data_IF_855092664951
#
_entry.id   IF_855092664951
#
_cell.length_a   1.000
_cell.length_b   1.000
_cell.length_c   1.000
_cell.angle_alpha   90.00
_cell.angle_beta   90.00
_cell.angle_gamma   90.00
#
_symmetry.space_group_name_H-M   'P 1'
#
loop_
_entity.id
_entity.type
_entity.pdbx_description
1 polymer ?
#
# COMPACT_ATOMS: atom_id res chain seq x y z
N UNK A 1 46.17 -38.40 44.26
CA UNK A 1 45.83 -39.40 45.53
C UNK A 1 45.15 -40.30 44.67
N UNK A 2 44.91 -41.61 44.77
CA UNK A 2 44.16 -42.48 43.81
C UNK A 2 43.25 -43.02 44.87
N UNK A 3 41.60 -43.02 44.45
CA UNK A 3 40.82 -43.63 45.40
C UNK A 3 39.87 -44.45 44.42
N UNK A 4 39.81 -46.13 44.32
CA UNK A 4 39.28 -47.30 43.54
C UNK A 4 38.31 -47.46 44.58
N UNK A 5 37.08 -47.80 44.48
CA UNK A 5 36.24 -49.32 44.46
C UNK A 5 34.99 -48.90 44.20
N UNK A 6 34.31 -50.67 43.82
CA UNK A 6 33.01 -50.91 43.68
C UNK A 6 32.37 -50.22 43.24
N UNK A 7 30.96 -51.03 42.67
CA UNK A 7 31.15 -52.33 42.04
C UNK A 7 29.72 -53.27 42.90
N UNK A 8 28.56 -53.16 42.25
CA UNK A 8 26.94 -53.49 42.45
C UNK A 8 26.22 -53.44 41.35
N UNK A 9 26.25 -55.09 40.97
CA UNK A 9 24.79 -54.95 40.10
C UNK A 9 23.96 -55.74 40.33
N UNK A 10 22.68 -55.56 39.96
CA UNK A 10 21.34 -55.83 40.15
C UNK A 10 20.42 -56.45 39.15
N UNK A 11 20.33 -57.25 38.76
CA UNK A 11 19.42 -58.44 38.25
C UNK A 11 18.29 -57.62 38.61
N UNK A 12 16.87 -57.58 37.59
CA UNK A 12 15.84 -58.61 37.34
C UNK A 12 15.25 -57.58 36.36
N UNK A 13 14.43 -57.79 35.75
CA UNK A 13 13.44 -59.17 35.07
C UNK A 13 12.56 -58.29 34.24
N UNK A 14 12.04 -59.57 32.91
CA UNK A 14 11.86 -59.43 31.48
C UNK A 14 10.59 -60.15 32.05
N UNK A 15 9.61 -59.23 31.86
CA UNK A 15 8.03 -60.28 31.27
C UNK A 15 7.44 -59.85 29.61
N UNK A 16 7.66 -61.08 29.23
CA UNK A 16 7.24 -61.03 27.74
C UNK A 16 5.27 -61.49 27.97
N UNK A 17 4.35 -61.53 27.06
CA UNK A 17 3.54 -61.64 26.90
C UNK A 17 3.26 -62.02 25.44
N UNK A 18 3.31 -63.00 25.22
CA UNK A 18 2.87 -63.49 23.52
C UNK A 18 1.27 -64.12 23.79
N UNK A 19 0.62 -63.91 22.45
CA UNK A 19 -0.77 -63.88 22.00
C UNK A 19 -0.88 -64.60 20.60
N UNK A 20 -1.65 -65.85 20.42
CA UNK A 20 -1.10 -66.40 19.24
C UNK A 20 -1.86 -65.75 17.92
N UNK A 21 -1.62 -65.84 16.85
CA UNK A 21 -2.31 -66.18 15.61
C UNK A 21 -3.62 -66.99 15.23
N UNK A 22 -4.28 -66.80 14.78
CA UNK A 22 -5.11 -67.46 13.28
C UNK A 22 -5.42 -66.89 12.43
N UNK A 23 -5.54 -67.75 11.03
CA UNK A 23 -5.47 -67.38 9.80
C UNK A 23 -6.77 -67.34 9.18
N UNK A 24 -7.81 -66.66 8.01
CA UNK A 24 -8.20 -67.26 6.68
C UNK A 24 -8.21 -66.54 5.82
N UNK A 25 -7.99 -66.80 4.54
CA UNK A 25 -7.83 -66.79 3.25
C UNK A 25 -8.66 -66.75 2.18
N UNK A 26 -9.52 -65.55 1.28
CA UNK A 26 -9.44 -65.75 0.04
C UNK A 26 -11.17 -65.45 -0.16
N UNK A 27 -11.70 -65.39 -1.23
CA UNK A 27 -11.66 -64.61 -2.37
C UNK A 27 -12.44 -64.19 -3.00
N UNK A 28 -12.29 -62.85 -4.09
CA UNK A 28 -13.23 -62.43 -5.45
C UNK A 28 -14.31 -62.35 -5.77
N UNK A 29 -14.81 -60.64 -6.17
CA UNK A 29 -15.76 -60.56 -7.47
C UNK A 29 -15.65 -59.45 -7.69
N UNK A 30 -15.65 -58.98 -9.14
CA UNK A 30 -15.55 -57.56 -9.80
C UNK A 30 -17.34 -57.45 -9.72
N UNK A 31 -17.70 -55.98 -9.45
CA UNK A 31 -18.89 -55.39 -10.10
C UNK A 31 -18.79 -54.24 -10.34
N UNK A 32 -18.73 -54.03 -12.12
CA UNK A 32 -18.90 -52.36 -12.95
C UNK A 32 -20.46 -51.76 -12.60
N UNK A 33 -20.30 -50.98 -11.66
CA UNK A 33 -21.39 -49.86 -11.51
C UNK A 33 -21.23 -48.76 -11.56
N UNK A 34 -21.75 -47.73 -13.05
CA UNK A 34 -21.51 -46.26 -13.28
C UNK A 34 -22.42 -45.54 -11.83
N UNK A 35 -21.87 -45.01 -11.36
CA UNK A 35 -22.92 -43.49 -10.98
C UNK A 35 -21.99 -42.21 -10.96
N UNK A 36 -21.97 -40.91 -12.01
CA UNK A 36 -20.79 -40.37 -11.71
C UNK A 36 -21.31 -39.47 -10.58
N UNK A 37 -20.10 -38.70 -9.77
CA UNK A 37 -20.58 -37.44 -8.42
C UNK A 37 -21.51 -36.27 -9.28
N UNK A 38 -22.10 -36.00 -8.58
CA UNK A 38 -22.77 -34.43 -8.88
C UNK A 38 -21.65 -33.61 -7.72
N UNK A 39 -22.17 -32.24 -8.65
CA UNK A 39 -20.80 -31.67 -8.68
C UNK A 39 -21.16 -31.21 -6.37
N UNK A 40 -20.19 -31.10 -5.83
CA UNK A 40 -20.34 -30.84 -4.24
C UNK A 40 -20.20 -29.18 -4.78
N UNK A 41 -21.13 -28.43 -3.94
CA UNK A 41 -20.81 -26.84 -3.94
C UNK A 41 -19.45 -26.53 -2.79
N UNK A 42 -18.14 -25.91 -3.15
CA UNK A 42 -17.07 -25.13 -2.81
C UNK A 42 -17.58 -24.81 -0.98
N UNK A 43 -17.61 -25.73 -0.03
CA UNK A 43 -17.34 -24.78 1.21
C UNK A 43 -16.18 -24.63 1.32
N UNK A 44 -15.98 -23.20 0.96
CA UNK A 44 -14.17 -23.02 1.72
C UNK A 44 -14.27 -23.01 2.83
N UNK A 45 -13.48 -23.42 3.86
CA UNK A 45 -12.93 -23.95 4.93
C UNK A 45 -13.11 -22.13 5.64
N UNK A 46 -14.05 -21.70 6.94
CA UNK A 46 -14.04 -20.60 7.47
C UNK A 46 -12.96 -20.23 8.42
N UNK A 47 -11.73 -21.26 9.18
CA UNK A 47 -10.79 -20.69 9.69
C UNK A 47 -9.05 -20.52 8.42
N UNK A 48 -9.32 -20.77 7.44
CA UNK A 48 -8.47 -20.64 6.53
C UNK A 48 -8.46 -19.17 6.24
N UNK A 49 -9.92 -18.96 5.94
CA UNK A 49 -10.15 -17.29 5.63
C UNK A 49 -9.43 -15.69 6.94
N UNK A 50 -9.97 -16.85 8.18
CA UNK A 50 -9.48 -15.77 9.57
C UNK A 50 -7.66 -15.63 9.37
N UNK A 51 -7.05 -16.88 9.31
CA UNK A 51 -5.84 -16.73 9.02
C UNK A 51 -5.12 -16.29 7.58
N UNK A 52 -5.86 -15.98 6.54
CA UNK A 52 -5.01 -14.68 5.74
C UNK A 52 -5.86 -13.64 6.14
N UNK A 53 -7.13 -13.19 6.68
CA UNK A 53 -7.13 -12.17 6.93
C UNK A 53 -6.12 -11.13 8.46
N UNK A 54 -5.78 -12.14 9.24
CA UNK A 54 -5.05 -11.69 10.11
C UNK A 54 -3.14 -11.67 9.99
N UNK A 55 -3.06 -12.31 8.81
CA UNK A 55 -1.59 -12.11 7.85
C UNK A 55 -1.88 -10.97 7.02
N UNK A 56 -3.01 -10.89 6.55
CA UNK A 56 -2.82 -9.20 5.72
C UNK A 56 -2.88 -8.23 6.57
N UNK A 57 -3.67 -8.33 7.86
CA UNK A 57 -3.50 -7.07 8.79
C UNK A 57 -2.66 -7.15 9.37
N UNK A 58 -1.27 -8.16 9.86
CA UNK A 58 -0.14 -7.60 10.18
C UNK A 58 1.02 -7.28 9.68
N UNK A 59 1.28 -7.69 7.79
CA UNK A 59 1.87 -7.30 7.08
C UNK A 59 1.38 -5.34 6.60
N UNK A 60 0.32 -5.56 6.34
CA UNK A 60 0.07 -4.03 6.61
C UNK A 60 0.32 -2.99 7.85
N UNK A 61 0.57 -3.78 8.51
CA UNK A 61 0.57 -2.83 10.12
C UNK A 61 2.19 -2.41 9.98
N UNK A 62 3.15 -3.93 9.92
CA UNK A 62 4.29 -3.72 9.65
C UNK A 62 5.43 -2.81 8.59
N UNK A 63 4.39 -3.41 7.30
CA UNK A 63 4.97 -2.64 6.46
C UNK A 63 3.84 -1.78 5.69
N UNK A 64 3.44 -0.68 6.05
CA UNK A 64 2.35 0.11 5.66
C UNK A 64 2.55 0.89 3.96
N UNK A 65 3.80 1.04 3.90
CA UNK A 65 4.69 1.78 2.54
C UNK A 65 4.40 0.77 1.73
N UNK A 66 4.56 -0.60 1.51
CA UNK A 66 4.71 -1.33 0.39
C UNK A 66 3.59 -1.65 0.04
N UNK A 67 3.23 -1.02 -1.20
CA UNK A 67 1.75 -1.65 -2.17
C UNK A 67 2.47 -2.96 -2.97
N UNK A 68 1.24 -3.99 -2.45
CA UNK A 68 1.52 -5.64 -2.73
C UNK A 68 1.06 -5.55 -4.03
N UNK A 69 0.60 -4.68 -4.79
CA UNK A 69 -0.03 -4.63 -6.53
C UNK A 69 1.56 -4.97 -7.26
N UNK A 70 1.99 -3.80 -7.03
CA UNK A 70 3.42 -3.39 -7.39
C UNK A 70 4.38 -4.62 -7.17
N UNK A 71 4.80 -4.89 -6.08
CA UNK A 71 6.00 -5.61 -5.27
C UNK A 71 5.28 -6.28 -3.82
N UNK A 72 4.64 -7.60 -3.99
CA UNK A 72 3.98 -8.45 -3.13
C UNK A 72 5.17 -8.89 -2.33
N UNK A 73 4.75 -8.74 -0.69
CA UNK A 73 5.40 -9.59 -0.09
C UNK A 73 5.84 -10.71 -0.21
N UNK A 74 7.14 -11.57 0.51
CA UNK A 74 7.28 -12.71 0.25
C UNK A 74 5.81 -13.65 1.41
N UNK A 75 5.32 -14.31 1.06
CA UNK A 75 4.33 -15.22 2.32
C UNK A 75 4.69 -16.41 2.44
N UNK A 76 4.96 -17.12 2.00
CA UNK A 76 5.64 -18.79 1.13
C UNK A 76 7.04 -19.42 0.68
N UNK A 77 7.03 -20.29 0.63
CA UNK A 77 8.44 -20.67 -0.07
C UNK A 77 7.79 -20.92 -1.44
N UNK A 78 8.86 -20.76 -2.42
CA UNK A 78 8.29 -20.99 -3.77
C UNK A 78 8.22 -23.09 -4.14
N UNK A 79 7.42 -23.21 -4.59
CA UNK A 79 7.18 -24.39 -5.13
C UNK A 79 7.85 -24.96 -6.15
N UNK A 80 8.07 -23.62 -7.32
CA UNK A 80 9.11 -23.95 -8.22
C UNK A 80 10.75 -23.18 -7.99
N UNK A 81 10.74 -22.46 -7.05
CA UNK A 81 12.14 -21.84 -7.11
C UNK A 81 12.70 -22.35 -5.74
N UNK A 82 13.09 -23.60 -5.78
CA UNK A 82 13.76 -24.84 -4.56
C UNK A 82 14.57 -26.52 -5.42
N UNK A 83 15.58 -26.50 -4.38
CA UNK A 83 15.78 -27.71 -5.59
C UNK A 83 15.44 -28.88 -4.93
N UNK A 84 15.72 -30.32 -5.93
CA UNK A 84 14.79 -30.76 -6.11
C UNK A 84 14.89 -32.21 -4.56
N UNK A 85 15.74 -31.53 -3.84
CA UNK A 85 15.80 -32.28 -2.81
C UNK A 85 14.78 -31.72 -1.49
N UNK A 86 14.33 -30.39 -1.71
CA UNK A 86 13.27 -29.69 -1.06
C UNK A 86 11.84 -30.60 -1.29
N UNK A 87 11.21 -30.74 0.04
CA UNK A 87 9.39 -31.38 -0.19
C UNK A 87 8.73 -29.67 0.73
N UNK A 88 8.13 -29.69 0.68
CA UNK A 88 7.20 -28.56 0.77
C UNK A 88 5.88 -29.07 1.23
N UNK A 89 5.10 -28.24 2.61
CA UNK A 89 3.55 -29.05 3.26
C UNK A 89 3.10 -27.63 3.69
N UNK A 90 1.95 -27.74 4.50
CA UNK A 90 1.60 -26.58 5.79
C UNK A 90 1.18 -25.70 4.47
N UNK A 91 0.84 -25.49 3.40
CA UNK A 91 0.65 -24.32 2.64
C UNK A 91 1.90 -24.05 2.64
N UNK A 92 2.98 -24.43 2.05
CA UNK A 92 4.52 -23.94 0.74
C UNK A 92 4.69 -23.43 2.63
N UNK A 93 4.77 -23.66 4.29
CA UNK A 93 5.35 -23.03 5.23
C UNK A 93 6.32 -23.75 5.77
N UNK A 94 5.86 -25.21 5.81
CA UNK A 94 7.00 -26.04 6.46
C UNK A 94 7.70 -26.51 5.01
N UNK A 95 9.33 -26.65 5.17
CA UNK A 95 10.43 -27.37 4.37
C UNK A 95 10.94 -28.77 5.14
N UNK A 96 11.02 -29.40 4.29
CA UNK A 96 11.63 -31.05 5.13
C UNK A 96 12.60 -31.27 3.81
N UNK A 97 13.73 -32.29 4.48
CA UNK A 97 14.69 -32.76 3.34
C UNK A 97 14.00 -33.87 2.94
N UNK A 98 14.64 -34.33 1.88
CA UNK A 98 13.98 -35.15 1.35
C UNK A 98 15.47 -35.89 -0.06
N UNK A 99 16.44 -35.69 0.47
CA UNK A 99 17.43 -35.76 -0.19
C UNK A 99 18.27 -37.04 0.01
N UNK A 100 19.31 -37.31 0.01
CA UNK A 100 20.54 -38.53 0.71
C UNK A 100 21.43 -37.93 1.56
N UNK A 101 21.58 -36.78 1.74
CA UNK A 101 22.50 -35.92 2.89
C UNK A 101 23.69 -36.72 3.09
N UNK A 102 24.42 -36.92 2.23
CA UNK A 102 25.76 -37.92 2.26
C UNK A 102 26.69 -37.07 2.71
N UNK A 103 27.01 -35.90 1.54
CA UNK A 103 28.00 -34.86 1.87
C UNK A 103 27.62 -33.74 1.40
N UNK A 104 27.90 -32.61 1.31
CA UNK A 104 27.70 -31.19 1.51
C UNK A 104 27.44 -31.11 -0.24
N UNK A 105 27.60 -31.47 -1.10
CA UNK A 105 27.26 -31.77 -2.03
C UNK A 105 25.38 -31.70 -2.32
N UNK A 106 25.19 -32.43 -1.59
CA UNK A 106 23.65 -32.74 -1.01
C UNK A 106 22.44 -31.93 -0.67
N UNK A 107 23.52 -30.70 -0.41
CA UNK A 107 22.43 -29.61 0.50
C UNK A 107 21.59 -28.98 -0.49
N UNK A 108 20.26 -28.52 -0.38
CA UNK A 108 19.16 -27.55 -1.12
C UNK A 108 18.74 -27.13 -0.49
N UNK A 109 18.09 -26.01 -1.15
CA UNK A 109 17.69 -24.26 -0.52
C UNK A 109 16.30 -24.44 -1.62
N UNK A 110 15.59 -23.85 -0.69
CA UNK A 110 14.66 -22.81 -1.35
C UNK A 110 14.09 -21.26 -1.11
N UNK A 111 13.69 -20.54 -2.42
CA UNK A 111 13.57 -19.16 -1.72
C UNK A 111 12.25 -18.98 -1.63
N UNK A 112 12.03 -17.87 -0.95
CA UNK A 112 10.25 -17.36 -0.75
C UNK A 112 9.37 -17.35 -1.91
N UNK A 113 8.50 -16.77 -2.14
CA UNK A 113 7.73 -16.37 -3.78
C UNK A 113 8.30 -15.52 -4.47
N UNK A 114 8.68 -14.02 -4.07
CA UNK A 114 9.04 -12.80 -3.57
C UNK A 114 10.28 -12.20 -3.15
N UNK A 115 10.95 -11.50 -3.49
CA UNK A 115 11.91 -10.92 -3.33
C UNK A 115 11.19 -9.69 -1.66
N UNK A 116 12.25 -9.39 -1.33
CA UNK A 116 12.14 -8.34 0.00
C UNK A 116 11.61 -7.31 -0.99
N UNK A 117 10.41 -6.47 -0.78
CA UNK A 117 9.88 -5.28 -1.38
C UNK A 117 11.18 -3.71 -0.23
N UNK A 118 11.73 -3.02 -1.31
CA UNK A 118 12.75 -1.72 -0.37
C UNK A 118 11.76 -0.84 0.12
N UNK A 119 10.57 -0.84 -0.17
CA UNK A 119 9.59 -0.21 0.75
C UNK A 119 9.03 -0.37 2.11
N UNK A 120 9.89 -1.67 2.50
CA UNK A 120 9.87 -2.58 3.60
C UNK A 120 10.53 -1.71 4.72
N UNK A 121 11.30 -1.00 4.04
CA UNK A 121 12.68 -0.13 5.44
C UNK A 121 13.50 -1.07 6.37
N UNK A 122 12.31 -1.69 7.19
CA UNK A 122 12.50 -3.08 7.87
C UNK A 122 12.17 -4.73 7.71
N UNK A 123 12.48 -4.99 7.47
CA UNK A 123 11.53 -6.91 6.85
C UNK A 123 12.15 -7.75 7.70
N UNK A 124 11.47 -8.82 8.22
CA UNK A 124 11.76 -9.52 9.34
C UNK A 124 11.06 -10.68 8.86
N UNK A 125 11.31 -11.83 9.17
CA UNK A 125 10.86 -13.46 9.49
C UNK A 125 11.36 -14.08 10.19
N UNK A 126 10.36 -15.38 10.53
CA UNK A 126 11.11 -16.38 11.59
C UNK A 126 10.93 -17.21 11.63
N UNK A 127 12.14 -18.30 11.32
CA UNK A 127 12.02 -20.09 10.96
C UNK A 127 11.75 -20.77 12.37
N UNK A 128 11.50 -21.27 12.57
CA UNK A 128 11.33 -22.47 13.75
C UNK A 128 11.65 -23.88 13.39
N UNK A 129 12.84 -24.20 13.84
CA UNK A 129 13.53 -25.53 13.57
C UNK A 129 12.69 -26.96 14.10
N UNK A 130 11.66 -27.35 13.77
CA UNK A 130 11.32 -28.36 13.73
C UNK A 130 11.35 -29.92 14.15
N UNK A 131 12.72 -30.00 13.58
CA UNK A 131 13.20 -31.10 13.34
C UNK A 131 14.93 -30.82 13.24
N UNK A 132 16.02 -30.87 14.15
CA UNK A 132 17.31 -30.67 13.36
C UNK A 132 17.76 -32.28 12.29
N UNK A 133 16.43 -32.84 12.70
CA UNK A 133 17.44 -34.66 11.59
C UNK A 133 18.69 -34.89 12.17
N UNK A 134 19.29 -35.78 11.24
CA UNK A 134 20.66 -36.09 12.11
C UNK A 134 21.73 -35.52 12.36
N UNK A 135 21.99 -34.35 11.42
CA UNK A 135 23.20 -33.28 12.05
C UNK A 135 22.94 -31.86 12.22
N UNK A 136 21.81 -31.04 11.25
CA UNK A 136 21.13 -30.07 11.58
C UNK A 136 22.15 -29.23 11.04
N UNK A 137 22.58 -29.66 9.82
CA UNK A 137 22.78 -28.90 8.75
C UNK A 137 22.14 -28.20 8.32
N UNK A 138 21.84 -27.11 8.67
CA UNK A 138 20.31 -26.22 8.70
C UNK A 138 20.60 -24.70 8.73
N UNK A 139 20.94 -24.02 7.44
CA UNK A 139 21.49 -22.74 6.75
C UNK A 139 19.98 -21.57 6.67
N UNK A 140 20.16 -20.71 7.37
CA UNK A 140 18.75 -19.63 7.12
C UNK A 140 19.70 -18.12 7.02
N UNK A 141 18.71 -17.50 5.82
CA UNK A 141 19.43 -16.31 5.60
C UNK A 141 18.29 -15.81 4.01
N UNK A 142 19.41 -15.56 3.23
CA UNK A 142 19.13 -14.14 1.78
C UNK A 142 19.77 -15.19 0.82
N UNK A 143 19.12 -14.93 -0.42
CA UNK A 143 19.86 -15.00 -1.73
C UNK A 143 19.22 -14.29 -2.40
N UNK A 144 19.91 -13.99 -3.75
CA UNK A 144 19.50 -13.22 -4.70
C UNK A 144 18.71 -14.27 -5.58
N UNK A 145 18.17 -13.83 -6.57
CA UNK A 145 18.12 -14.75 -7.93
C UNK A 145 18.56 -15.48 -8.94
N UNK A 146 18.51 -16.69 -9.11
CA UNK A 146 18.93 -17.49 -9.84
C UNK A 146 20.45 -17.61 -8.73
N UNK A 147 20.50 -17.48 -7.70
CA UNK A 147 21.83 -18.03 -6.84
C UNK A 147 21.23 -19.81 -6.88
N UNK A 148 22.06 -20.72 -7.10
CA UNK A 148 22.33 -21.95 -7.15
C UNK A 148 21.87 -22.84 -5.66
N UNK A 149 20.58 -23.21 -6.04
CA UNK A 149 19.59 -24.21 -4.82
C UNK A 149 20.06 -25.18 -4.37
N UNK A 150 21.15 -26.16 -4.99
CA UNK A 150 22.34 -26.93 -4.80
C UNK A 150 23.06 -27.07 -3.51
N UNK A 151 23.20 -25.56 -2.66
CA UNK A 151 23.73 -25.02 -1.77
C UNK A 151 23.12 -24.86 -0.52
N UNK A 152 23.58 -24.58 0.67
CA UNK A 152 23.50 -23.85 1.82
C UNK A 152 23.60 -22.39 1.54
N UNK A 153 22.35 -21.40 2.06
CA UNK A 153 22.24 -20.37 2.23
C UNK A 153 24.07 -19.66 2.50
N UNK A 154 24.45 -18.69 1.81
CA UNK A 154 26.39 -18.43 2.48
C UNK A 154 27.25 -18.87 1.00
N UNK A 155 27.03 -19.55 1.03
CA UNK A 155 28.19 -20.45 0.13
C UNK A 155 28.47 -19.87 -0.78
N UNK A 156 27.58 -19.82 -1.74
CA UNK A 156 28.29 -18.66 -3.02
C UNK A 156 27.80 -17.58 -3.05
N UNK A 157 28.14 -16.72 -4.15
CA UNK A 157 28.16 -15.32 -4.30
C UNK A 157 26.38 -15.11 -4.12
N UNK A 158 26.40 -13.63 -3.99
CA UNK A 158 25.03 -13.15 -3.47
C UNK A 158 24.15 -13.99 -2.90
N UNK A 159 24.70 -14.70 -1.91
CA UNK A 159 23.70 -15.36 -0.95
C UNK A 159 24.56 -15.51 0.63
N UNK A 160 23.85 -14.95 1.20
CA UNK A 160 23.98 -14.96 3.06
C UNK A 160 23.11 -15.76 3.75
N UNK A 161 24.14 -16.43 4.96
CA UNK A 161 23.32 -17.40 5.56
C UNK A 161 23.87 -17.45 7.12
N UNK A 162 23.23 -17.73 7.98
CA UNK A 162 23.53 -18.19 9.52
C UNK A 162 23.40 -19.85 9.58
N UNK A 163 23.98 -20.38 10.03
CA UNK A 163 24.37 -22.00 10.01
C UNK A 163 24.11 -22.55 11.44
N UNK A 164 23.23 -23.49 11.75
CA UNK A 164 22.71 -24.27 13.22
C UNK A 164 23.87 -25.03 13.77
N UNK A 165 24.67 -26.34 13.15
CA UNK A 165 25.45 -26.56 13.38
C UNK A 165 26.96 -25.93 14.10
N UNK A 166 27.59 -24.72 13.43
CA UNK A 166 28.31 -24.58 13.87
C UNK A 166 28.18 -22.86 14.79
N UNK A 167 26.86 -22.67 14.23
CA UNK A 167 26.54 -20.67 14.92
C UNK A 167 27.27 -20.22 13.93
N UNK A 168 27.99 -20.20 12.61
CA UNK A 168 28.66 -19.47 11.69
C UNK A 168 27.54 -18.24 10.46
N UNK A 169 28.03 -17.36 10.44
CA UNK A 169 27.58 -16.65 9.36
C UNK A 169 28.51 -16.97 7.96
N UNK A 170 28.09 -17.11 7.31
CA UNK A 170 28.29 -17.30 5.48
C UNK A 170 28.12 -15.97 4.79
N UNK A 171 29.02 -15.37 4.19
CA UNK A 171 28.85 -14.31 3.63
C UNK A 171 29.55 -14.42 2.57
N UNK A 172 28.72 -14.65 1.22
CA UNK A 172 28.72 -15.05 -0.04
C UNK A 172 30.08 -16.06 -0.35
N UNK A 173 30.59 -17.31 0.83
CA UNK A 173 32.00 -17.39 0.71
C UNK A 173 31.74 -18.65 1.30
N UNK A 174 31.98 -20.12 0.87
CA UNK A 174 31.91 -21.47 1.89
C UNK A 174 32.41 -21.52 3.12
N UNK A 175 33.28 -20.54 3.17
CA UNK A 175 33.83 -20.35 4.62
C UNK A 175 33.21 -19.44 5.74
N UNK A 176 32.79 -20.26 6.86
CA UNK A 176 32.17 -19.33 8.03
C UNK A 176 32.76 -18.24 8.16
N UNK A 177 32.18 -17.50 9.22
CA UNK A 177 32.58 -16.51 10.28
C UNK A 177 31.91 -16.92 11.74
N UNK A 178 32.53 -16.92 13.02
CA UNK A 178 31.85 -17.36 14.42
C UNK A 178 31.00 -15.94 14.17
N UNK A 179 29.90 -16.02 14.55
CA UNK A 179 28.81 -15.01 14.57
C UNK A 179 27.77 -15.26 16.15
N UNK A 180 27.09 -16.49 15.86
CA UNK A 180 25.98 -16.87 16.97
C UNK A 180 26.28 -18.10 17.52
N UNK A 181 25.52 -18.28 18.44
CA UNK A 181 25.58 -20.08 19.21
C UNK A 181 24.67 -20.91 17.91
N UNK A 182 25.28 -21.93 18.07
CA UNK A 182 24.68 -22.85 17.22
C UNK A 182 22.84 -23.09 17.60
N UNK A 183 21.91 -23.52 17.11
CA UNK A 183 20.61 -23.67 16.84
C UNK A 183 20.25 -24.92 16.49
N UNK A 184 18.93 -25.94 17.22
CA UNK A 184 18.73 -26.86 16.90
C UNK A 184 17.07 -27.36 17.08
N UNK A 185 16.57 -28.33 17.00
CA UNK A 185 15.02 -28.96 17.58
C UNK A 185 14.25 -27.68 18.61
N UNK A 186 13.43 -27.17 18.08
CA UNK A 186 12.68 -25.96 19.64
C UNK A 186 13.42 -24.68 19.32
N UNK A 187 14.26 -24.76 18.41
CA UNK A 187 14.86 -23.26 18.37
C UNK A 187 13.76 -22.17 17.48
N UNK A 188 13.89 -20.78 17.41
CA UNK A 188 12.85 -19.75 16.69
C UNK A 188 14.63 -19.09 16.48
N UNK A 189 14.43 -18.94 15.01
CA UNK A 189 15.51 -18.35 14.05
C UNK A 189 14.92 -17.19 13.37
N UNK A 190 15.23 -15.94 13.92
CA UNK A 190 14.69 -14.87 13.28
C UNK A 190 15.86 -14.23 12.14
N UNK A 191 15.11 -13.13 11.03
CA UNK A 191 16.27 -12.71 10.43
C UNK A 191 15.71 -11.68 9.88
N UNK A 192 16.21 -10.33 10.52
CA UNK A 192 15.70 -9.10 10.49
C UNK A 192 17.04 -8.17 9.46
N UNK A 193 16.49 -7.85 8.50
CA UNK A 193 16.68 -7.05 7.26
C UNK A 193 16.58 -5.53 7.07
N UNK A 194 17.38 -4.46 7.36
CA UNK A 194 17.32 -3.22 7.35
C UNK A 194 17.97 -3.22 6.08
N UNK A 195 16.96 -2.44 5.27
CA UNK A 195 17.15 -1.86 3.43
C UNK A 195 17.37 -0.88 3.45
N UNK A 196 17.36 0.09 4.57
CA UNK A 196 17.78 1.48 4.38
C UNK A 196 19.52 1.99 4.92
N UNK A 197 19.72 0.79 5.59
CA UNK A 197 21.36 0.68 5.83
C UNK A 197 22.01 -0.67 5.51
N UNK A 198 21.59 -1.34 4.06
CA UNK A 198 21.41 -2.58 3.99
C UNK A 198 22.33 -3.17 4.88
N UNK A 199 21.54 -3.75 6.24
CA UNK A 199 22.39 -5.00 7.10
C UNK A 199 21.45 -5.69 7.36
N UNK A 200 22.18 -6.94 8.03
CA UNK A 200 21.28 -7.90 8.06
C UNK A 200 21.66 -8.32 9.76
N UNK A 201 20.86 -8.69 10.04
CA UNK A 201 20.88 -9.73 11.46
C UNK A 201 19.82 -10.60 12.49
N UNK A 202 20.45 -11.49 12.60
CA UNK A 202 19.69 -12.86 13.50
C UNK A 202 18.95 -12.18 14.67
N UNK A 203 18.38 -13.17 15.36
CA UNK A 203 17.65 -13.33 16.07
C UNK A 203 17.59 -14.68 16.72
N UNK A 204 17.98 -15.15 17.81
CA UNK A 204 17.70 -16.52 18.12
C UNK A 204 16.66 -16.16 19.77
N UNK A 205 15.60 -17.01 19.65
CA UNK A 205 14.35 -16.98 20.34
C UNK A 205 13.98 -15.77 21.55
N UNK A 206 13.95 -14.89 20.11
CA UNK A 206 13.45 -13.50 20.89
C UNK A 206 14.76 -12.39 21.22
N UNK A 207 16.05 -13.02 21.04
CA UNK A 207 16.74 -12.05 21.49
C UNK A 207 17.77 -11.88 20.16
N UNK A 208 18.47 -11.01 20.32
CA UNK A 208 19.27 -10.35 18.94
C UNK A 208 20.68 -10.57 19.04
N UNK A 209 21.05 -11.00 17.57
CA UNK A 209 22.27 -11.77 18.34
C UNK A 209 23.34 -10.36 17.58
N UNK A 210 22.92 -9.35 17.68
CA UNK A 210 23.61 -7.98 16.42
C UNK A 210 23.99 -8.61 15.25
N UNK A 211 24.58 -7.24 14.20
CA UNK A 211 24.53 -7.29 12.98
C UNK A 211 25.53 -8.44 12.59
N UNK A 212 25.10 -9.19 11.14
CA UNK A 212 25.59 -10.63 10.52
C UNK A 212 26.37 -9.79 9.24
N UNK A 213 25.32 -8.99 8.44
CA UNK A 213 25.93 -8.66 7.58
C UNK A 213 26.09 -7.50 7.26
N UNK A 214 26.74 -6.72 5.88
CA UNK A 214 26.56 -5.33 5.76
C UNK A 214 26.50 -5.09 4.29
N UNK A 215 26.41 -3.88 3.52
CA UNK A 215 26.70 -3.57 2.04
C UNK A 215 25.47 -5.02 1.41
N UNK A 216 24.57 -5.33 1.78
CA UNK A 216 23.47 -6.23 1.36
C UNK A 216 23.01 -5.37 -0.34
N UNK A 217 23.10 -6.44 -1.29
CA UNK A 217 22.26 -5.82 -2.29
C UNK A 217 20.77 -5.97 -2.02
N UNK A 218 19.98 -5.50 -3.18
CA UNK A 218 18.35 -5.58 -2.94
C UNK A 218 18.03 -6.48 -3.74
N UNK A 219 16.80 -6.03 -3.40
CA UNK A 219 15.87 -8.12 -3.93
C UNK A 219 16.29 -8.77 -3.54
N UNK A 220 16.77 -8.97 -2.26
CA UNK A 220 17.09 -10.39 -2.16
C UNK A 220 16.12 -11.11 -1.13
N UNK A 221 16.12 -12.46 -1.46
CA UNK A 221 14.72 -13.42 -1.12
C UNK A 221 15.24 -14.23 0.18
N UNK A 222 13.89 -14.00 0.97
CA UNK A 222 14.31 -15.26 2.37
C UNK A 222 14.25 -16.89 1.98
N UNK A 223 15.40 -17.60 2.22
CA UNK A 223 15.74 -18.49 1.93
C UNK A 223 16.15 -19.11 2.89
N UNK A 224 15.95 -20.64 3.30
CA UNK A 224 16.64 -22.15 4.12
C UNK A 224 16.95 -22.99 2.98
N UNK A 225 18.28 -23.61 3.89
CA UNK A 225 18.76 -24.48 3.28
C UNK A 225 18.92 -25.50 4.40
N UNK A 226 18.68 -26.57 3.56
CA UNK A 226 18.69 -28.33 4.23
C UNK A 226 19.83 -28.70 3.78
N UNK A 227 20.22 -29.99 4.65
CA UNK A 227 21.53 -31.23 3.94
C UNK A 227 21.39 -32.26 4.46
N UNK A 228 20.32 -32.53 5.41
CA UNK A 228 20.70 -34.13 5.87
C UNK A 228 19.19 -34.93 6.78
N UNK A 229 18.88 -35.74 6.09
CA UNK A 229 17.51 -36.44 6.13
C UNK A 229 16.92 -36.31 7.63
N UNK A 230 15.66 -35.97 7.47
CA UNK A 230 14.42 -35.68 9.01
C UNK A 230 14.79 -34.14 9.69
N UNK A 231 15.59 -33.65 8.93
CA UNK A 231 15.81 -31.79 9.09
C UNK A 231 14.51 -31.33 8.25
N UNK A 232 13.67 -30.25 9.34
CA UNK A 232 12.46 -29.93 8.98
C UNK A 232 12.30 -28.36 10.23
N UNK A 233 11.89 -27.86 9.23
CA UNK A 233 11.62 -26.12 9.38
C UNK A 233 10.45 -25.51 8.77
N UNK A 234 9.62 -24.47 9.80
CA UNK A 234 8.33 -23.84 9.43
C UNK A 234 9.13 -22.54 9.84
N UNK A 235 8.60 -21.94 8.37
CA UNK A 235 8.62 -20.53 8.59
C UNK A 235 7.22 -19.99 8.92
N UNK A 236 7.68 -18.23 9.43
CA UNK A 236 6.55 -17.50 9.87
C UNK A 236 7.42 -16.19 8.97
N UNK A 237 6.32 -16.03 8.36
CA UNK A 237 6.62 -14.53 7.28
C UNK A 237 5.13 -13.73 7.61
N UNK A 238 4.87 -13.52 9.11
CA UNK A 238 4.02 -12.75 9.78
C UNK A 238 2.26 -13.53 9.65
N UNK A 239 2.81 -14.62 9.43
CA UNK A 239 1.13 -15.51 9.18
C UNK A 239 1.06 -15.35 11.16
N UNK A 240 1.74 -15.36 11.86
CA UNK A 240 1.52 -15.71 13.52
C UNK A 240 2.53 -14.85 14.21
N UNK A 241 2.54 -14.02 15.02
CA UNK A 241 2.50 -12.94 16.20
C UNK A 241 4.14 -13.72 16.28
N UNK A 242 5.79 -12.91 15.72
CA UNK A 242 7.03 -13.29 16.03
C UNK A 242 7.54 -13.42 17.45
N UNK A 243 8.15 -14.25 17.87
CA UNK A 243 9.05 -14.58 19.40
C UNK A 243 9.83 -13.23 19.49
N UNK A 244 10.15 -12.46 18.10
CA UNK A 244 11.04 -10.82 18.68
C UNK A 244 10.20 -9.83 18.70
N UNK A 245 10.36 -9.22 19.42
CA UNK A 245 9.87 -7.91 19.57
C UNK A 245 10.44 -6.88 18.30
N UNK A 246 9.69 -7.44 16.76
CA UNK A 246 9.78 -6.67 15.76
C UNK A 246 9.50 -4.91 15.54
N UNK A 247 8.26 -4.79 16.49
CA UNK A 247 7.34 -3.59 16.15
C UNK A 247 8.48 -2.66 17.04
N UNK A 248 8.46 -3.06 18.98
CA UNK A 248 9.43 -2.17 19.49
C UNK A 248 11.05 -1.49 18.64
N UNK A 249 11.57 -3.13 18.17
CA UNK A 249 13.26 -2.68 17.14
C UNK A 249 12.52 -1.51 16.02
N UNK A 250 11.39 -1.89 15.51
CA UNK A 250 10.94 -0.88 14.16
C UNK A 250 10.76 0.76 15.14
N UNK A 251 9.72 0.56 16.11
CA UNK A 251 10.11 1.97 16.64
C UNK A 251 11.15 2.46 17.15
N UNK A 252 11.72 1.86 17.28
CA UNK A 252 13.02 2.39 18.41
C UNK A 252 13.56 2.95 16.95
N UNK A 253 13.98 2.19 16.34
CA UNK A 253 14.60 3.03 15.01
C UNK A 253 14.50 4.06 14.50
N UNK A 254 12.88 3.71 14.08
CA UNK A 254 12.14 5.23 13.19
C UNK A 254 12.56 6.62 14.73
N UNK A 255 12.65 5.95 15.77
CA UNK A 255 12.94 7.86 16.70
C UNK A 255 14.47 7.89 16.67
N UNK A 256 15.05 6.58 16.35
CA UNK A 256 16.82 6.93 16.11
C UNK A 256 16.73 7.56 14.91
N UNK A 257 15.94 7.50 13.80
CA UNK A 257 16.42 8.58 12.75
C UNK A 257 15.53 10.07 12.74
N UNK A 258 14.37 9.69 12.98
CA UNK A 258 13.48 10.60 13.76
C UNK A 258 14.78 12.05 14.47
N UNK A 259 15.49 11.67 15.44
CA UNK A 259 16.06 12.15 16.26
C UNK A 259 16.97 12.68 15.07
N UNK A 260 18.02 12.00 14.53
CA UNK A 260 19.24 12.63 13.92
C UNK A 260 18.55 13.30 12.82
N UNK A 261 17.19 13.26 11.97
CA UNK A 261 16.87 14.49 11.16
C UNK A 261 16.61 15.67 11.56
N UNK A 262 16.01 15.25 13.00
CA UNK A 262 15.84 16.91 13.71
C UNK A 262 17.12 17.98 14.11
N UNK A 263 17.95 16.61 14.61
CA UNK A 263 19.14 17.36 14.95
C UNK A 263 20.32 17.59 13.47
N UNK A 264 19.84 16.93 12.19
CA UNK A 264 20.54 17.70 11.24
C UNK A 264 21.06 19.26 10.62
N UNK A 265 22.13 19.31 10.81
CA UNK A 265 22.73 20.54 10.79
C UNK A 265 21.68 21.05 9.31
N UNK A 266 20.83 22.26 9.36
CA UNK A 266 20.62 23.24 8.41
C UNK A 266 21.00 23.92 8.37
N UNK A 267 22.46 24.32 7.20
CA UNK A 267 23.45 24.45 6.86
C UNK A 267 23.21 26.03 7.56
N UNK A 268 24.79 26.40 7.84
CA UNK A 268 24.35 27.67 8.99
C UNK A 268 24.50 29.34 7.74
N UNK A 269 23.61 29.01 6.39
CA UNK A 269 22.65 30.32 6.33
C UNK A 269 22.13 31.06 7.27
N UNK A 270 22.39 31.48 8.72
CA UNK A 270 21.34 31.50 9.67
C UNK A 270 20.68 32.81 9.23
N UNK A 271 19.22 32.61 9.08
CA UNK A 271 18.07 33.67 8.91
C UNK A 271 17.72 33.40 7.57
N UNK A 272 18.46 32.69 6.68
CA UNK A 272 17.96 32.41 5.11
C UNK A 272 16.47 31.29 5.10
N UNK A 273 16.64 30.24 5.56
CA UNK A 273 15.93 29.18 5.68
C UNK A 273 14.53 30.03 6.26
N UNK A 274 14.54 30.52 7.62
CA UNK A 274 13.65 31.57 8.55
C UNK A 274 12.79 32.40 7.60
N UNK A 275 14.03 33.01 7.34
CA UNK A 275 13.38 34.13 5.90
C UNK A 275 12.63 33.57 4.95
N UNK A 276 13.27 32.29 4.09
CA UNK A 276 12.47 31.56 2.83
C UNK A 276 10.69 31.18 3.71
N UNK A 277 10.70 30.30 4.66
CA UNK A 277 9.40 29.62 5.21
C UNK A 277 8.65 30.73 5.58
N UNK A 278 9.12 31.85 6.31
CA UNK A 278 7.78 33.28 6.31
C UNK A 278 7.78 33.71 4.90
N UNK A 279 8.80 33.66 4.08
CA UNK A 279 8.21 34.46 2.44
C UNK A 279 7.22 33.51 1.70
N UNK A 280 7.28 32.37 2.41
CA UNK A 280 6.35 31.18 1.80
C UNK A 280 4.74 31.81 2.45
N UNK A 281 4.81 31.44 4.01
CA UNK A 281 3.71 31.78 4.45
C UNK A 281 3.27 32.74 4.42
N UNK A 282 4.06 33.80 3.96
CA UNK A 282 3.73 35.54 3.46
C UNK A 282 2.66 35.27 2.22
N UNK A 283 3.24 34.88 1.51
CA UNK A 283 3.14 34.42 0.16
C UNK A 283 1.85 33.61 0.13
N UNK A 284 1.64 32.83 0.65
CA UNK A 284 0.22 31.92 1.19
C UNK A 284 -0.64 32.88 1.56
N UNK A 285 -0.57 33.49 2.33
CA UNK A 285 -1.89 34.60 3.34
C UNK A 285 -2.11 35.43 2.15
N UNK A 286 -1.02 35.97 1.49
CA UNK A 286 -1.58 37.05 0.19
C UNK A 286 -2.21 36.58 -0.59
N UNK A 287 -1.57 34.85 -1.18
CA UNK A 287 -2.47 34.70 -2.33
C UNK A 287 -3.95 34.16 -1.98
N UNK A 288 -4.25 33.81 -0.96
CA UNK A 288 -5.50 33.37 -0.34
C UNK A 288 -6.43 34.25 0.68
N UNK A 289 -5.81 35.78 0.29
CA UNK A 289 -6.37 36.63 0.31
C UNK A 289 -6.76 37.50 2.11
N UNK A 290 -6.23 36.75 2.95
CA UNK A 290 -6.25 37.09 4.76
C UNK A 290 -5.39 38.19 4.95
N UNK A 291 -5.54 39.22 4.60
CA UNK A 291 -5.38 40.32 4.90
C UNK A 291 -4.70 40.85 6.25
N UNK A 292 -5.71 40.59 6.72
CA UNK A 292 -5.07 41.28 8.48
C UNK A 292 -4.32 40.01 8.89
N UNK A 293 -3.98 39.25 8.89
CA UNK A 293 -3.23 37.66 9.42
C UNK A 293 -2.10 38.51 8.57
N UNK A 294 -2.11 38.56 7.20
CA UNK A 294 -0.87 38.59 6.40
C UNK A 294 0.15 40.21 6.95
N UNK A 295 -1.14 40.93 7.10
CA UNK A 295 -0.06 42.12 7.85
C UNK A 295 0.28 41.80 9.41
N UNK A 296 -0.47 41.38 9.60
CA UNK A 296 0.41 41.31 11.16
C UNK A 296 1.08 40.16 11.42
N UNK A 297 1.36 39.31 10.52
CA UNK A 297 2.50 38.62 10.33
C UNK A 297 3.90 38.90 9.59
N UNK A 298 3.34 40.00 8.91
CA UNK A 298 4.75 40.85 8.13
C UNK A 298 5.25 41.68 9.41
N UNK A 299 4.33 42.60 10.03
CA UNK A 299 4.65 42.76 11.51
C UNK A 299 5.60 42.26 12.02
N UNK A 300 5.20 41.10 12.45
CA UNK A 300 5.96 40.33 13.30
C UNK A 300 7.45 39.83 12.81
N UNK A 301 7.11 39.43 11.71
CA UNK A 301 8.72 39.06 11.17
C UNK A 301 9.50 40.35 10.08
N UNK A 302 8.99 41.31 10.27
CA UNK A 302 10.04 42.32 9.15
C UNK A 302 10.14 42.16 8.01
N UNK A 303 8.80 41.23 7.79
CA UNK A 303 8.84 41.08 5.88
C UNK A 303 8.35 41.99 5.03
N UNK A 304 8.59 42.51 4.19
CA UNK A 304 7.76 43.38 2.93
C UNK A 304 6.97 42.21 2.36
N UNK A 305 5.29 43.25 2.58
CA UNK A 305 4.14 42.11 1.59
C UNK A 305 4.60 43.26 -0.13
N UNK A 306 5.00 41.62 -0.93
CA UNK A 306 5.15 42.45 -2.06
C UNK A 306 4.18 42.78 -2.93
N UNK A 307 3.02 42.15 -2.65
CA UNK A 307 1.67 42.70 -3.20
C UNK A 307 1.03 44.15 -2.40
N UNK A 308 0.47 44.68 -3.34
CA UNK A 308 -0.23 45.94 -2.98
C UNK A 308 -1.60 45.71 -1.93
N UNK A 309 -1.72 46.36 -0.58
CA UNK A 309 -2.82 45.83 0.29
C UNK A 309 -3.73 46.04 -0.69
N UNK A 310 -4.05 46.83 -1.51
CA UNK A 310 -5.29 47.16 -2.21
C UNK A 310 -5.49 46.40 -3.31
N UNK A 311 -4.66 45.71 -3.81
CA UNK A 311 -4.83 44.49 -5.08
C UNK A 311 -5.45 43.53 -4.19
N UNK A 312 -5.51 42.77 -2.73
CA UNK A 312 -5.97 42.00 -2.00
C UNK A 312 -7.05 41.96 -1.54
N UNK A 313 -7.42 43.58 -1.18
CA UNK A 313 -8.58 43.73 -0.92
C UNK A 313 -9.62 43.94 -2.73
N UNK A 314 -9.44 43.94 -3.33
CA UNK A 314 -10.09 44.12 -4.41
C UNK A 314 -10.14 42.66 -4.71
N UNK A 315 -9.24 41.74 -4.81
CA UNK A 315 -9.70 40.08 -4.84
C UNK A 315 -10.41 39.59 -3.83
N UNK A 316 -10.79 40.13 -2.88
CA UNK A 316 -11.80 39.97 -1.48
C UNK A 316 -12.85 40.41 -1.68
N UNK A 317 -13.28 41.62 -2.69
CA UNK A 317 -14.56 42.41 -2.97
C UNK A 317 -15.07 41.42 -3.83
N UNK A 318 -14.25 40.96 -5.00
CA UNK A 318 -14.82 40.25 -5.98
C UNK A 318 -14.55 38.73 -5.47
N UNK A 319 -14.60 38.42 -4.50
CA UNK A 319 -14.52 37.01 -4.17
C UNK A 319 -16.01 36.85 -3.43
N UNK A 320 -16.35 37.98 -2.58
CA UNK A 320 -17.53 38.05 -1.53
C UNK A 320 -18.76 38.39 -2.50
N UNK A 321 -18.61 39.50 -3.93
CA UNK A 321 -19.49 39.41 -4.71
C UNK A 321 -20.23 38.03 -5.23
N UNK A 322 -19.12 37.28 -5.51
CA UNK A 322 -19.41 35.93 -6.14
C UNK A 322 -19.93 34.87 -5.21
N UNK A 323 -19.64 34.97 -3.58
CA UNK A 323 -20.14 33.95 -2.64
C UNK A 323 -21.46 34.60 -2.80
N UNK A 324 -21.59 36.05 -2.61
CA UNK A 324 -22.98 36.11 -2.06
C UNK A 324 -24.25 35.89 -3.15
N UNK A 325 -23.73 35.63 -4.33
CA UNK A 325 -24.30 35.51 -5.58
C UNK A 325 -24.83 36.93 -6.34
N UNK A 326 -24.03 37.74 -6.44
CA UNK A 326 -23.92 39.25 -6.84
C UNK A 326 -23.21 39.03 -8.17
N UNK A 327 -23.49 38.27 -9.21
CA UNK A 327 -22.59 38.20 -10.23
C UNK A 327 -22.71 39.09 -10.99
N UNK A 328 -23.30 39.50 -11.68
CA UNK A 328 -23.38 40.99 -12.18
C UNK A 328 -22.22 42.28 -11.64
N UNK A 329 -22.34 41.81 -10.52
CA UNK A 329 -21.43 43.08 -10.08
C UNK A 329 -19.90 42.42 -9.74
N UNK A 330 -19.82 41.47 -9.40
CA UNK A 330 -18.55 40.65 -9.38
C UNK A 330 -17.99 40.67 -10.71
N UNK A 331 -18.54 40.53 -12.10
CA UNK A 331 -18.05 40.92 -13.30
C UNK A 331 -17.68 42.39 -14.02
N UNK A 332 -18.67 43.30 -13.18
CA UNK A 332 -18.16 44.94 -13.66
C UNK A 332 -17.02 45.44 -12.75
N UNK A 333 -17.16 44.89 -11.44
CA UNK A 333 -15.86 44.77 -10.68
C UNK A 333 -14.79 44.40 -11.42
N UNK A 334 -14.98 43.00 -11.65
CA UNK A 334 -13.44 42.71 -12.17
C UNK A 334 -12.97 43.54 -13.29
N UNK A 335 -14.06 44.09 -14.24
CA UNK A 335 -13.88 44.73 -15.64
C UNK A 335 -12.87 45.76 -14.90
N UNK A 336 -13.83 46.70 -14.15
CA UNK A 336 -13.16 47.66 -13.55
C UNK A 336 -11.66 47.80 -13.54
N UNK A 337 -11.64 47.10 -12.14
CA UNK A 337 -10.51 47.05 -11.38
C UNK A 337 -9.11 46.19 -12.64
N UNK A 338 -9.24 45.20 -13.11
CA UNK A 338 -8.78 44.49 -14.05
C UNK A 338 -9.04 44.49 -15.54
N UNK A 339 -8.67 45.54 -16.49
CA UNK A 339 -9.66 45.70 -17.77
C UNK A 339 -9.00 44.59 -18.60
N UNK A 340 -8.27 44.10 -18.69
CA UNK A 340 -8.05 43.17 -19.48
C UNK A 340 -8.30 41.78 -19.50
N UNK A 341 -8.23 41.42 -17.94
CA UNK A 341 -8.68 39.68 -17.87
C UNK A 341 -9.58 38.96 -18.27
N UNK A 342 -10.93 39.39 -18.32
CA UNK A 342 -12.03 38.64 -18.60
C UNK A 342 -12.09 38.99 -20.64
N UNK A 343 -11.20 39.53 -21.28
CA UNK A 343 -11.00 40.04 -22.37
C UNK A 343 -10.18 38.81 -23.07
N UNK A 344 -8.63 38.86 -22.36
CA UNK A 344 -7.68 37.68 -22.03
C UNK A 344 -8.30 35.99 -22.26
N UNK A 345 -9.62 36.10 -21.30
CA UNK A 345 -10.20 34.78 -20.70
C UNK A 345 -11.53 34.65 -21.00
N UNK A 346 -11.82 34.42 -22.29
CA UNK A 346 -13.16 34.17 -23.29
C UNK A 346 -13.55 32.86 -22.25
N UNK A 347 -12.97 32.17 -21.82
CA UNK A 347 -14.06 31.23 -21.50
C UNK A 347 -14.46 31.32 -19.55
N UNK A 348 -13.74 31.94 -19.03
CA UNK A 348 -13.72 32.44 -17.71
C UNK A 348 -15.13 33.52 -17.57
N UNK A 349 -15.28 34.23 -18.53
CA UNK A 349 -16.08 35.21 -18.70
C UNK A 349 -17.64 34.41 -18.83
N UNK A 350 -17.50 33.58 -19.42
CA UNK A 350 -18.70 32.38 -20.39
C UNK A 350 -19.09 31.95 -19.14
N UNK A 351 -18.11 31.41 -18.08
CA UNK A 351 -18.65 30.39 -17.19
C UNK A 351 -19.14 31.59 -16.24
N UNK A 352 -18.65 32.63 -16.00
CA UNK A 352 -19.38 33.72 -15.48
C UNK A 352 -20.23 34.38 -15.35
N UNK A 353 -21.21 34.34 -17.01
CA UNK A 353 -21.84 34.38 -17.37
C UNK A 353 -23.37 33.45 -17.37
N UNK A 354 -22.56 32.02 -17.49
CA UNK A 354 -23.81 31.44 -17.32
C UNK A 354 -23.69 31.22 -15.55
N UNK A 355 -22.96 31.49 -14.81
CA UNK A 355 -23.20 31.53 -13.42
C UNK A 355 -24.32 32.92 -12.75
N UNK A 356 -24.08 33.80 -13.52
CA UNK A 356 -24.96 35.26 -13.67
C UNK A 356 -26.24 34.62 -13.98
N UNK A 357 -26.65 33.73 -15.52
CA UNK A 357 -27.66 34.17 -15.32
C UNK A 357 -28.64 32.81 -14.18
N UNK A 358 -27.73 31.17 -14.19
CA UNK A 358 -28.72 30.92 -12.61
C UNK A 358 -29.11 31.60 -11.61
N UNK A 359 -27.74 32.48 -10.91
CA UNK A 359 -27.90 33.54 -9.85
C UNK A 359 -29.08 34.85 -9.79
N UNK A 360 -29.49 34.92 -11.36
CA UNK A 360 -30.67 35.67 -11.78
C UNK A 360 -31.86 34.98 -11.77
N UNK A 361 -31.99 33.66 -12.06
CA UNK A 361 -32.81 32.63 -11.88
C UNK A 361 -33.35 32.92 -10.22
N UNK A 362 -32.48 32.29 -9.83
CA UNK A 362 -32.47 32.48 -7.82
C UNK A 362 -32.86 33.32 -7.60
N UNK A 363 -32.66 34.41 -8.32
CA UNK A 363 -33.06 36.32 -7.30
C UNK A 363 -31.97 36.71 -6.51
N UNK A 364 -31.14 36.06 -6.89
CA UNK A 364 -29.77 36.63 -5.94
C UNK A 364 -28.93 37.87 -5.93
N UNK A 365 -29.07 37.91 -7.94
CA UNK A 365 -28.06 38.77 -8.84
C UNK A 365 -29.89 40.17 -8.88
N UNK A 366 -30.45 40.21 -7.95
CA UNK A 366 -31.47 41.41 -8.46
C UNK A 366 -30.62 42.96 -8.83
N UNK A 367 -31.01 43.29 -10.09
CA UNK A 367 -30.76 44.78 -10.29
C UNK A 367 -29.38 45.03 -10.78
N UNK A 368 -28.54 44.43 -12.06
CA UNK A 368 -27.96 45.36 -12.95
C UNK A 368 -28.66 46.25 -13.85
N UNK A 369 -28.96 47.30 -13.95
CA UNK A 369 -29.15 48.18 -14.94
C UNK A 369 -29.70 48.18 -16.46
N UNK A 370 -31.24 47.34 -17.00
CA UNK A 370 -30.58 47.20 -18.36
C UNK A 370 -30.41 49.00 -19.16
N UNK A 371 -29.00 49.17 -19.55
CA UNK A 371 -28.88 49.76 -20.57
C UNK A 371 -29.70 49.83 -21.83
N UNK A 372 -30.54 50.52 -22.18
CA UNK A 372 -31.99 50.69 -22.90
C UNK A 372 -31.35 50.70 -24.85
N UNK A 373 -32.03 50.12 -25.09
CA UNK A 373 -31.77 50.91 -26.78
C UNK A 373 -30.91 49.88 -27.89
N UNK A 374 -31.86 49.07 -28.45
CA UNK A 374 -32.77 48.68 -29.62
C UNK A 374 -32.68 47.52 -29.98
N UNK A 375 -34.28 46.44 -29.72
CA UNK A 375 -34.26 45.52 -30.94
C UNK A 375 -35.18 46.27 -32.09
N UNK A 376 -34.63 45.95 -33.46
CA UNK A 376 -34.92 45.97 -34.44
C UNK A 376 -36.93 45.50 -34.54
N UNK A 377 -37.78 46.28 -34.47
CA UNK A 377 -38.93 45.45 -35.00
C UNK A 377 -38.87 46.00 -36.57
N UNK A 378 -39.37 44.48 -36.58
CA UNK A 378 -40.05 44.68 -38.40
C UNK A 378 -41.03 45.59 -38.66
N UNK A 379 -40.69 46.08 -40.19
CA UNK A 379 -41.38 46.70 -40.95
C UNK A 379 -42.26 45.45 -41.91
N UNK A 380 -43.70 45.48 -41.66
CA UNK A 380 -44.66 46.04 -42.86
C UNK A 380 -45.94 46.41 -42.16
N UNK A 381 -46.43 47.22 -42.92
CA UNK A 381 -48.21 47.72 -42.17
C UNK A 381 -48.74 47.83 -44.21
N UNK A 382 -49.63 47.65 -43.99
CA UNK A 382 -50.47 48.23 -43.95
C UNK A 382 -51.91 47.91 -44.93
N UNK A 383 -53.75 48.22 -44.91
CA UNK A 383 -54.33 48.51 -43.54
C UNK A 383 -55.74 47.48 -43.82
N UNK A 384 -56.86 47.39 -42.83
CA UNK A 384 -57.46 47.59 -43.00
C UNK A 384 -58.81 47.17 -41.27
N UNK A 385 -59.15 48.27 -40.55
CA UNK A 385 -59.70 47.87 -39.50
C UNK A 385 -61.23 48.30 -39.53
N UNK A 386 -62.05 48.14 -38.91
CA UNK A 386 -61.94 47.27 -37.81
C UNK A 386 -63.28 46.32 -37.31
N UNK A 387 -63.18 46.12 -35.60
CA UNK A 387 -64.77 45.71 -34.67
C UNK A 387 -64.20 44.71 -33.95
N UNK A 388 -63.87 45.94 -32.36
CA UNK A 388 -64.64 45.08 -31.27
C UNK A 388 -64.86 44.13 -30.35
N UNK A 389 -64.05 44.04 -29.32
CA UNK A 389 -64.60 43.41 -27.88
C UNK A 389 -65.00 41.93 -27.79
N UNK A 390 -64.11 41.09 -26.68
CA UNK A 390 -64.44 40.41 -25.39
C UNK A 390 -64.75 38.55 -25.42
N UNK A 391 -64.24 38.40 -25.05
CA UNK A 391 -63.72 37.18 -23.70
C UNK A 391 -65.37 36.02 -23.71
N UNK A 392 -65.21 35.01 -23.03
CA UNK A 392 -64.43 34.80 -22.28
C UNK A 392 -63.58 33.15 -22.04
N UNK A 393 -63.32 32.55 -21.30
CA UNK A 393 -62.46 31.52 -20.73
C UNK A 393 -63.20 30.10 -20.32
N UNK A 394 -62.34 29.23 -20.33
CA UNK A 394 -62.11 28.18 -19.28
C UNK A 394 -60.97 26.90 -19.86
N UNK A 395 -60.33 26.13 -18.87
CA UNK A 395 -60.05 25.03 -18.39
C UNK A 395 -60.87 23.90 -18.67
N UNK A 396 -61.23 22.54 -18.26
CA UNK A 396 -59.52 22.11 -18.21
C UNK A 396 -59.58 20.64 -18.88
N UNK A 397 -58.08 20.15 -18.52
CA UNK A 397 -58.12 18.41 -18.34
C UNK A 397 -58.41 17.43 -19.28
N UNK A 398 -57.50 16.12 -18.95
CA UNK A 398 -56.98 14.64 -19.50
C UNK A 398 -57.12 14.61 -20.92
N UNK A 399 -55.96 13.38 -20.77
CA UNK A 399 -55.34 12.27 -20.62
C UNK A 399 -54.31 11.53 -21.41
N UNK A 400 -53.02 10.74 -20.46
CA UNK A 400 -52.45 10.08 -22.10
C UNK A 400 -52.32 8.51 -20.86
N UNK A 401 -52.67 7.79 -21.65
CA UNK A 401 -52.29 6.22 -21.39
C UNK A 401 -51.42 5.52 -22.34
N UNK A 402 -50.22 4.90 -21.78
CA UNK A 402 -49.00 4.54 -22.77
C UNK A 402 -49.49 2.73 -22.67
N UNK A 403 -49.06 2.21 -23.99
CA UNK A 403 -48.93 0.54 -24.19
C UNK A 403 -47.14 0.60 -24.55
N UNK A 404 -47.46 -0.41 -23.71
CA UNK A 404 -45.73 -1.10 -24.01
C UNK A 404 -45.61 -1.87 -25.46
N UNK A 405 -44.81 -2.33 -26.00
CA UNK A 405 -43.72 -3.32 -25.88
C UNK A 405 -42.47 -3.24 -26.98
N UNK A 406 -41.70 -4.20 -26.08
CA UNK A 406 -40.35 -4.61 -26.37
C UNK A 406 -40.14 -5.55 -28.20
N UNK A 407 -38.48 -4.98 -29.11
CA UNK A 407 -37.62 -6.31 -28.91
C UNK A 407 -37.29 -6.11 -30.03
N UNK A 408 -35.66 -5.91 -29.81
CA UNK A 408 -34.96 -6.36 -30.99
C UNK A 408 -33.43 -6.15 -31.25
N UNK A 409 -32.28 -6.59 -30.92
CA UNK A 409 -30.88 -6.60 -31.02
C UNK A 409 -30.50 -5.82 -31.99
N UNK A 410 -28.87 -4.87 -32.07
CA UNK A 410 -28.16 -4.97 -32.50
C UNK A 410 -26.75 -4.15 -32.29
N UNK A 411 -25.46 -5.24 -31.56
CA UNK A 411 -24.75 -4.60 -31.63
C UNK A 411 -23.90 -3.10 -32.26
N UNK A 412 -23.85 -2.16 -31.42
CA UNK A 412 -22.03 -1.35 -31.69
C UNK A 412 -21.96 -0.51 -30.15
N UNK A 413 -20.17 0.01 -30.42
CA UNK A 413 -20.18 0.46 -29.23
C UNK A 413 -20.17 1.63 -28.85
N UNK A 414 -21.27 2.20 -28.24
CA UNK A 414 -20.62 3.56 -27.93
C UNK A 414 -20.81 3.83 -26.20
N UNK A 415 -19.92 4.54 -25.51
CA UNK A 415 -19.28 5.01 -24.29
C UNK A 415 -20.21 5.55 -24.42
N UNK A 416 -21.19 5.24 -23.33
CA UNK A 416 -22.50 6.19 -22.66
C UNK A 416 -21.24 7.11 -21.70
N UNK A 417 -20.81 8.09 -22.07
CA UNK A 417 -20.22 9.17 -21.12
C UNK A 417 -21.38 10.18 -20.38
N UNK A 418 -21.78 9.93 -19.61
CA UNK A 418 -23.22 10.90 -18.92
C UNK A 418 -22.73 11.96 -19.18
N UNK A 419 -23.79 12.94 -19.88
CA UNK A 419 -23.65 14.57 -19.65
C UNK A 419 -23.59 14.55 -18.25
N UNK A 420 -22.15 15.22 -18.09
CA UNK A 420 -22.22 15.66 -16.46
C UNK A 420 -23.11 17.02 -16.70
N UNK A 421 -23.76 17.45 -15.86
CA UNK A 421 -23.70 18.99 -16.08
C UNK A 421 -22.49 19.71 -15.95
N UNK A 422 -22.42 20.31 -17.31
CA UNK A 422 -20.63 21.04 -17.27
C UNK A 422 -21.39 22.34 -16.31
N UNK A 423 -21.90 22.17 -14.89
CA UNK A 423 -21.63 23.39 -13.96
C UNK A 423 -20.34 23.34 -13.23
N UNK A 424 -19.70 24.20 -13.68
CA UNK A 424 -18.32 24.64 -12.59
C UNK A 424 -18.79 24.64 -11.42
N UNK A 425 -18.32 24.08 -10.75
CA UNK A 425 -18.62 24.43 -9.42
C UNK A 425 -17.99 25.30 -9.09
N UNK A 426 -18.91 26.72 -8.14
CA UNK A 426 -18.24 27.62 -7.60
C UNK A 426 -16.98 27.49 -6.56
N UNK A 427 -16.46 26.68 -6.12
CA UNK A 427 -15.24 26.84 -5.52
C UNK A 427 -13.89 26.70 -6.70
N UNK A 428 -14.75 25.92 -8.30
CA UNK A 428 -13.42 25.95 -9.11
C UNK A 428 -13.83 27.46 -9.58
N UNK A 429 -14.85 28.04 -10.13
CA UNK A 429 -14.61 29.06 -10.23
C UNK A 429 -14.32 30.27 -9.79
N UNK A 430 -14.06 30.12 -7.98
CA UNK A 430 -13.50 31.08 -7.44
C UNK A 430 -11.74 31.04 -7.59
N UNK A 431 -11.85 29.73 -7.59
CA UNK A 431 -9.73 29.51 -7.92
C UNK A 431 -9.72 29.68 -9.09
N UNK A 432 -10.25 29.82 -10.24
CA UNK A 432 -10.02 30.34 -11.81
C UNK A 432 -9.90 31.65 -11.68
N UNK A 433 -10.79 32.20 -11.15
CA UNK A 433 -10.78 33.56 -10.69
C UNK A 433 -9.83 34.04 -9.80
N UNK A 434 -9.46 33.64 -8.98
CA UNK A 434 -8.03 33.66 -8.29
C UNK A 434 -6.74 33.80 -9.01
N UNK A 435 -6.61 32.77 -9.61
CA UNK A 435 -5.33 32.37 -10.52
C UNK A 435 -5.19 33.18 -11.51
N UNK A 436 -6.01 34.10 -11.51
CA UNK A 436 -6.02 35.02 -12.65
C UNK A 436 -5.58 36.48 -12.53
N UNK A 437 -6.29 36.35 -11.01
CA UNK A 437 -6.17 37.99 -10.54
C UNK A 437 -4.92 37.84 -10.01
N UNK A 438 -4.24 37.28 -9.42
CA UNK A 438 -2.68 36.92 -8.59
C UNK A 438 -1.81 37.00 -9.60
#
# INVERSE_FOLDING_TARGET
AAATTAGAATTTTTAATTVSAVSSVGPMSAGSGSSAPAPFPHCGDPALNEQEKELKRRLKRLYPAVDEQETPLPRSWSPKDKFSYIGLSQNNLRVHYKGHGKTPKDAASVRATHPIPAACGIYYFEVKIVSKGRDGYMGIGLSAQGVNMNRLPGWDKHSYGYHGDDGHSFCSSGTGQPYGPTFTTGDVIGCCVNLINNTCFYTKNGHSLGIAFTDLPPNLYPTVGLQTPGEVVDANFGQHPFVFDIEDYMREWRTKTQAQIDRFPIGDREGEWQTMIQKMVSSYLVHHGYCATAEAFARSTDQTVLEELASIKNRQRIQKLVLTGRMGEAIETTQQLYPSLLERNPNLLFALKVRQFIEMVNGTDSEVRCLGGHSPKSQDSYPVSPRSFSSPSMSPSHGMNIHSLSTGKGSSTHCSGEFEEDDMPLPYLLQSLDSFVT
#
